data_IF_225068962534
#
_entry.id   IF_225068962534
#
_cell.length_a   1.000
_cell.length_b   1.000
_cell.length_c   1.000
_cell.angle_alpha   90.00
_cell.angle_beta   90.00
_cell.angle_gamma   90.00
#
_symmetry.space_group_name_H-M   'P 1'
#
loop_
_entity.id
_entity.type
_entity.pdbx_description
1 polymer ?
#
# COMPACT_ATOMS: atom_id res chain seq x y z
N UNK A 1 -39.27 20.11 34.96
CA UNK A 1 -38.86 21.23 34.04
C UNK A 1 -37.18 20.73 34.18
N UNK A 2 -36.25 19.81 32.78
CA UNK A 2 -35.46 20.69 31.64
C UNK A 2 -34.55 21.36 32.34
N UNK A 3 -33.28 21.15 32.01
CA UNK A 3 -32.36 20.57 30.92
C UNK A 3 -31.13 20.41 31.25
N UNK A 4 -30.18 19.30 31.10
CA UNK A 4 -28.91 19.39 30.35
C UNK A 4 -27.91 20.52 30.94
N UNK A 5 -26.61 20.22 30.76
CA UNK A 5 -25.23 20.11 30.14
C UNK A 5 -24.21 19.75 30.51
N UNK A 6 -23.53 18.25 30.31
CA UNK A 6 -22.19 17.76 29.67
C UNK A 6 -20.73 18.73 30.90
N UNK A 7 -19.99 17.95 31.29
CA UNK A 7 -18.52 17.65 30.39
C UNK A 7 -18.05 16.46 30.87
N UNK A 8 -18.49 15.30 29.68
CA UNK A 8 -17.33 14.05 30.20
C UNK A 8 -15.64 14.18 30.04
N UNK A 9 -14.83 14.02 30.91
CA UNK A 9 -13.75 14.08 30.12
C UNK A 9 -12.72 13.06 29.22
N UNK A 10 -12.64 13.59 28.62
CA UNK A 10 -11.72 12.79 27.50
C UNK A 10 -10.44 12.47 28.23
N UNK A 11 -10.03 11.12 28.16
CA UNK A 11 -9.06 10.09 27.97
C UNK A 11 -9.13 9.08 27.56
N UNK A 12 -8.27 8.87 25.80
CA UNK A 12 -6.68 9.15 25.67
C UNK A 12 -6.55 7.62 26.19
N UNK A 13 -6.73 7.24 24.45
CA UNK A 13 -5.83 5.99 23.57
C UNK A 13 -6.06 6.42 22.32
N UNK A 14 -4.98 7.21 21.90
CA UNK A 14 -4.13 7.21 20.48
C UNK A 14 -3.59 6.03 19.45
N UNK A 15 -4.21 6.34 18.28
CA UNK A 15 -3.49 5.17 17.11
C UNK A 15 -4.22 3.78 17.19
N UNK A 16 -4.53 3.00 16.49
CA UNK A 16 -3.95 3.17 14.26
C UNK A 16 -5.16 3.54 14.12
N UNK A 17 -4.77 4.29 12.70
CA UNK A 17 -5.12 4.56 11.21
C UNK A 17 -5.28 3.00 10.64
N UNK A 18 -5.89 2.59 10.26
CA UNK A 18 -6.28 0.88 9.24
C UNK A 18 -7.89 0.50 10.26
N UNK A 19 -8.63 0.13 9.19
CA UNK A 19 -10.01 -0.59 9.77
C UNK A 19 -9.90 -1.01 11.05
N UNK A 20 -10.93 -1.12 11.81
CA UNK A 20 -11.54 -1.74 13.05
C UNK A 20 -11.45 -3.00 12.63
N UNK A 21 -10.51 -3.88 13.31
CA UNK A 21 -10.64 -5.61 13.32
C UNK A 21 -11.31 -6.29 13.50
N UNK A 22 -11.90 -6.37 12.68
CA UNK A 22 -13.45 -7.54 12.72
C UNK A 22 -12.92 -8.58 13.19
N UNK A 23 -14.10 -8.57 14.48
CA UNK A 23 -13.99 -9.89 15.08
C UNK A 23 -15.15 -10.72 15.37
N UNK A 24 -14.82 -12.23 15.61
CA UNK A 24 -16.31 -12.60 15.67
C UNK A 24 -16.48 -13.18 17.15
N UNK A 25 -17.63 -13.02 17.30
CA UNK A 25 -18.21 -13.10 19.45
C UNK A 25 -19.14 -14.43 19.25
N UNK A 26 -18.92 -15.17 20.27
CA UNK A 26 -19.74 -16.26 20.23
C UNK A 26 -20.56 -15.71 21.76
N UNK A 27 -21.85 -15.08 21.42
CA UNK A 27 -22.76 -15.06 22.59
C UNK A 27 -23.68 -15.83 22.37
N UNK A 28 -24.16 -16.12 23.87
CA UNK A 28 -25.03 -16.82 24.54
C UNK A 28 -26.22 -15.95 23.94
N UNK A 29 -26.94 -16.65 23.23
CA UNK A 29 -28.20 -15.54 23.07
C UNK A 29 -29.55 -15.67 23.96
N UNK A 30 -29.85 -14.31 23.99
CA UNK A 30 -31.36 -14.23 24.51
C UNK A 30 -32.51 -14.72 24.24
N UNK A 31 -32.76 -15.67 23.13
CA UNK A 31 -33.77 -16.13 22.86
C UNK A 31 -33.75 -17.29 23.89
N UNK A 32 -35.29 -17.85 23.79
CA UNK A 32 -35.95 -18.80 24.82
C UNK A 32 -35.25 -20.21 24.60
N UNK A 33 -34.00 -20.61 23.24
CA UNK A 33 -33.94 -21.26 23.33
C UNK A 33 -32.12 -21.62 23.26
N UNK A 34 -31.55 -20.86 24.11
CA UNK A 34 -30.23 -20.60 24.37
C UNK A 34 -29.34 -20.73 23.55
N UNK A 35 -29.68 -20.86 22.24
CA UNK A 35 -28.48 -21.18 21.31
C UNK A 35 -27.58 -20.21 21.34
N UNK A 36 -26.44 -20.37 20.63
CA UNK A 36 -25.39 -19.51 20.84
C UNK A 36 -25.66 -19.23 19.46
N UNK A 37 -25.08 -17.56 19.35
CA UNK A 37 -25.52 -17.02 18.15
C UNK A 37 -23.55 -16.65 17.87
N UNK A 38 -23.45 -16.52 17.05
CA UNK A 38 -22.06 -15.94 16.23
C UNK A 38 -22.43 -14.56 15.59
N UNK A 39 -21.69 -13.44 16.41
CA UNK A 39 -21.99 -12.04 15.76
C UNK A 39 -20.69 -11.60 14.91
N UNK A 40 -20.59 -10.86 14.17
CA UNK A 40 -19.66 -10.16 13.52
C UNK A 40 -19.34 -8.80 14.03
N UNK A 41 -18.15 -8.28 14.60
CA UNK A 41 -18.40 -6.93 15.40
C UNK A 41 -17.32 -5.95 14.85
N UNK A 42 -17.06 -5.12 14.66
CA UNK A 42 -16.49 -4.15 13.98
C UNK A 42 -15.65 -3.63 15.32
N UNK A 43 -16.02 -3.07 16.66
CA UNK A 43 -15.53 -2.44 17.72
C UNK A 43 -16.31 -3.03 18.87
N UNK A 44 -15.59 -3.29 20.10
CA UNK A 44 -16.09 -3.28 21.68
C UNK A 44 -16.26 -2.40 22.28
N UNK A 45 -17.27 -1.46 23.07
CA UNK A 45 -17.11 -0.64 24.17
C UNK A 45 -17.11 -1.07 25.36
N UNK A 46 -16.21 -1.46 26.21
CA UNK A 46 -16.78 -2.09 27.34
C UNK A 46 -17.37 -0.95 29.03
N UNK A 47 -18.37 -1.01 28.96
CA UNK A 47 -19.10 -0.09 29.81
C UNK A 47 -19.59 -1.38 31.26
N UNK A 48 -18.43 -1.80 32.14
CA UNK A 48 -18.42 -1.96 33.22
C UNK A 48 -18.68 -3.53 33.59
N UNK A 49 -19.87 -3.92 33.67
CA UNK A 49 -20.42 -5.27 33.49
C UNK A 49 -21.13 -5.68 32.06
N UNK A 50 -21.17 -4.75 31.16
CA UNK A 50 -21.61 -5.34 29.88
C UNK A 50 -20.56 -4.50 28.92
N UNK A 51 -20.85 -5.25 27.92
CA UNK A 51 -20.00 -5.20 26.60
C UNK A 51 -21.00 -4.16 25.52
N UNK A 52 -20.34 -3.28 24.84
CA UNK A 52 -21.66 -2.73 23.74
C UNK A 52 -20.73 -2.94 22.63
N UNK A 53 -21.33 -4.37 21.79
CA UNK A 53 -21.09 -4.85 20.38
C UNK A 53 -21.23 -4.13 19.26
N UNK A 54 -20.62 -3.23 18.32
CA UNK A 54 -20.82 -2.50 17.21
C UNK A 54 -20.41 -3.62 16.10
N UNK A 55 -22.02 -4.07 15.24
CA UNK A 55 -21.82 -4.97 14.33
C UNK A 55 -21.56 -4.38 12.89
N UNK A 56 -21.17 -5.72 12.29
CA UNK A 56 -20.87 -4.88 10.55
C UNK A 56 -22.20 -4.16 9.99
N UNK A 57 -23.05 -4.26 10.52
CA UNK A 57 -24.62 -3.76 9.96
C UNK A 57 -24.93 -2.26 10.45
N UNK A 58 -24.15 -1.71 11.02
CA UNK A 58 -24.38 -0.56 12.33
C UNK A 58 -24.88 -0.57 13.75
N UNK A 59 -25.55 -1.85 13.85
CA UNK A 59 -26.41 -2.02 14.91
C UNK A 59 -25.85 -2.01 16.18
N UNK A 60 -26.09 -1.62 17.31
CA UNK A 60 -25.15 -1.89 18.94
C UNK A 60 -26.09 -3.03 19.45
N UNK A 61 -25.54 -3.76 19.90
CA UNK A 61 -25.73 -5.26 21.09
C UNK A 61 -25.01 -4.69 22.36
N UNK A 62 -25.72 -5.05 23.33
CA UNK A 62 -25.34 -4.77 24.71
C UNK A 62 -25.68 -6.32 25.15
N UNK A 63 -24.40 -7.09 25.21
CA UNK A 63 -24.20 -8.49 25.81
C UNK A 63 -23.42 -7.86 27.08
N UNK A 64 -23.70 -8.91 28.21
CA UNK A 64 -23.05 -8.55 29.85
C UNK A 64 -21.94 -9.58 29.14
N UNK A 65 -20.90 -9.09 30.29
CA UNK A 65 -19.76 -10.20 29.73
C UNK A 65 -19.82 -11.43 30.24
N UNK A 66 -20.63 -12.08 30.83
CA UNK A 66 -20.77 -13.46 31.50
C UNK A 66 -21.46 -14.33 30.28
N UNK A 67 -21.97 -13.73 28.75
CA UNK A 67 -22.68 -13.92 28.20
C UNK A 67 -21.76 -14.18 26.96
N UNK A 68 -20.45 -13.90 26.98
CA UNK A 68 -19.26 -14.40 25.58
C UNK A 68 -18.90 -15.09 26.10
N UNK A 69 -19.02 -15.92 24.84
CA UNK A 69 -18.36 -17.70 25.23
C UNK A 69 -17.08 -17.58 24.83
N UNK A 70 -16.68 -17.00 23.07
CA UNK A 70 -15.91 -17.10 22.78
C UNK A 70 -15.57 -15.81 22.03
N UNK A 71 -14.21 -14.90 22.02
CA UNK A 71 -14.19 -13.92 21.01
C UNK A 71 -12.91 -14.53 19.99
N UNK A 72 -13.03 -14.45 18.82
CA UNK A 72 -12.69 -15.31 17.74
C UNK A 72 -12.08 -14.26 16.41
N UNK A 73 -11.01 -14.86 16.00
CA UNK A 73 -10.36 -13.56 15.03
C UNK A 73 -11.03 -14.10 13.66
N UNK A 74 -11.80 -12.70 13.37
CA UNK A 74 -12.48 -12.84 11.51
C UNK A 74 -11.77 -13.40 10.29
N UNK A 75 -11.63 -13.99 9.15
CA UNK A 75 -10.93 -14.42 8.50
C UNK A 75 -10.27 -13.09 7.50
N UNK A 76 -9.19 -12.52 7.77
CA UNK A 76 -8.00 -11.40 7.67
C UNK A 76 -8.68 -11.32 6.42
N UNK A 77 -8.91 -9.38 5.43
CA UNK A 77 -9.25 -9.33 4.64
C UNK A 77 -8.19 -8.83 3.78
N UNK A 78 -8.13 -8.15 2.26
CA UNK A 78 -7.29 -7.59 1.45
C UNK A 78 -6.69 -7.14 2.40
N UNK A 79 -5.19 -6.83 2.26
CA UNK A 79 -4.16 -5.97 3.14
C UNK A 79 -3.98 -6.45 4.15
N UNK A 80 -3.99 -7.27 5.04
CA UNK A 80 -3.88 -7.52 6.16
C UNK A 80 -2.58 -8.39 6.50
N UNK A 81 -1.47 -7.79 7.32
CA UNK A 81 -0.10 -9.11 7.34
C UNK A 81 -0.44 -9.76 8.16
N UNK A 82 -0.14 -10.67 7.92
CA UNK A 82 -0.44 -12.16 8.32
C UNK A 82 0.45 -13.01 8.09
N UNK A 83 0.73 -13.63 9.96
CA UNK A 83 2.05 -14.22 9.99
C UNK A 83 1.42 -16.08 9.89
N UNK A 84 2.45 -17.18 9.88
CA UNK A 84 1.38 -18.20 9.83
C UNK A 84 1.80 -18.79 10.98
N UNK A 85 1.93 -18.18 12.18
CA UNK A 85 1.29 -18.71 13.79
C UNK A 85 0.68 -17.78 13.98
N UNK A 86 -0.21 -16.67 13.48
CA UNK A 86 -0.96 -16.15 13.41
C UNK A 86 -2.46 -16.71 13.30
N UNK A 87 -2.15 -17.29 12.01
CA UNK A 87 -3.28 -17.70 10.78
C UNK A 87 -3.63 -19.55 11.75
N UNK A 88 -2.28 -19.96 12.36
CA UNK A 88 -2.25 -21.65 13.07
C UNK A 88 -2.96 -21.19 14.49
N UNK A 89 -2.92 -20.31 14.74
CA UNK A 89 -3.38 -19.72 16.42
C UNK A 89 -4.95 -19.58 16.52
N UNK A 90 -5.41 -18.77 15.09
CA UNK A 90 -6.87 -18.22 14.46
C UNK A 90 -7.64 -19.87 14.22
N UNK A 91 -6.74 -20.50 13.57
CA UNK A 91 -7.69 -21.97 13.23
C UNK A 91 -7.79 -23.19 14.71
N UNK A 92 -6.73 -22.83 15.42
CA UNK A 92 -6.60 -23.58 16.95
C UNK A 92 -7.78 -23.11 17.33
N UNK A 93 -8.35 -21.73 17.93
CA UNK A 93 -9.15 -21.06 18.62
C UNK A 93 -10.60 -21.25 18.14
N UNK A 94 -10.37 -21.06 16.68
CA UNK A 94 -11.86 -21.43 15.81
C UNK A 94 -12.67 -22.90 15.94
N UNK A 95 -11.35 -23.94 15.91
CA UNK A 95 -11.79 -25.73 16.49
C UNK A 95 -12.24 -26.01 18.12
N UNK A 96 -11.47 -24.80 18.54
CA UNK A 96 -11.65 -24.98 20.13
C UNK A 96 -13.31 -24.60 20.50
N UNK A 97 -13.57 -23.24 19.45
CA UNK A 97 -15.11 -22.81 19.75
C UNK A 97 -16.40 -23.41 18.85
N UNK A 98 -15.42 -24.01 17.79
CA UNK A 98 -16.53 -25.72 17.34
C UNK A 98 -16.64 -26.52 18.02
N UNK A 99 -15.59 -27.10 18.79
CA UNK A 99 -16.12 -28.12 20.15
C UNK A 99 -17.07 -27.85 21.37
N UNK A 100 -17.11 -25.85 21.61
CA UNK A 100 -17.69 -25.58 22.72
C UNK A 100 -19.52 -25.01 21.81
N UNK A 101 -19.78 -25.22 20.83
CA UNK A 101 -20.62 -24.13 19.96
C UNK A 101 -21.07 -25.06 18.62
N UNK A 102 -21.28 -26.53 19.02
CA UNK A 102 -21.88 -27.53 18.02
C UNK A 102 -22.89 -27.09 17.37
N UNK A 103 -23.81 -26.42 18.02
CA UNK A 103 -25.26 -25.43 16.53
C UNK A 103 -24.06 -24.57 16.01
N UNK A 104 -22.83 -24.10 16.10
CA UNK A 104 -21.96 -23.00 15.02
C UNK A 104 -21.50 -23.80 14.08
N UNK A 105 -21.27 -25.07 14.19
CA UNK A 105 -20.62 -26.49 13.33
C UNK A 105 -20.35 -25.75 12.09
N UNK A 106 -21.53 -25.35 11.00
CA UNK A 106 -20.98 -25.23 10.07
C UNK A 106 -20.24 -23.99 9.41
N UNK A 107 -20.85 -23.13 10.39
CA UNK A 107 -20.10 -21.55 10.50
C UNK A 107 -18.96 -21.34 10.42
N UNK A 108 -18.72 -22.12 11.70
CA UNK A 108 -16.98 -22.21 12.38
C UNK A 108 -16.16 -22.46 11.36
N UNK A 109 -16.77 -23.87 10.51
CA UNK A 109 -15.79 -24.43 9.49
C UNK A 109 -15.80 -23.78 8.45
N UNK A 110 -16.83 -23.00 8.43
CA UNK A 110 -16.20 -22.26 6.60
C UNK A 110 -15.20 -21.10 7.24
N UNK A 111 -14.98 -20.71 8.20
CA UNK A 111 -14.09 -19.89 8.71
C UNK A 111 -12.63 -20.44 8.61
N UNK A 112 -12.46 -21.92 9.06
CA UNK A 112 -11.30 -22.59 9.31
C UNK A 112 -10.94 -22.64 7.79
N UNK A 113 -11.49 -22.72 7.04
CA UNK A 113 -11.63 -23.31 5.61
C UNK A 113 -11.14 -21.77 4.90
N UNK A 114 -11.65 -20.53 5.15
CA UNK A 114 -11.27 -19.84 4.70
C UNK A 114 -9.26 -19.15 5.74
N UNK A 115 -9.53 -19.62 6.66
CA UNK A 115 -8.06 -19.50 7.70
C UNK A 115 -6.89 -20.16 6.67
N UNK A 116 -7.73 -21.48 6.59
CA UNK A 116 -6.59 -22.82 5.87
C UNK A 116 -5.75 -22.70 4.46
N UNK A 117 -7.07 -21.50 3.84
CA UNK A 117 -6.89 -21.24 2.59
C UNK A 117 -5.69 -19.77 2.18
N UNK A 118 -5.57 -19.04 3.67
CA UNK A 118 -4.96 -17.62 3.83
C UNK A 118 -3.38 -18.68 4.54
N UNK A 119 -3.72 -19.67 5.29
CA UNK A 119 -2.01 -20.67 5.78
C UNK A 119 -1.48 -20.89 4.40
N UNK A 120 -2.20 -21.42 3.67
CA UNK A 120 -1.29 -22.43 2.56
C UNK A 120 -0.69 -21.61 2.02
N UNK A 121 -1.01 -19.92 1.32
CA UNK A 121 -0.43 -19.20 0.42
C UNK A 121 0.45 -18.74 1.30
N UNK A 122 0.86 -19.00 2.73
CA UNK A 122 1.83 -18.34 3.34
C UNK A 122 3.04 -19.13 3.64
N UNK A 123 4.16 -18.63 2.24
CA UNK A 123 5.17 -19.79 2.59
C UNK A 123 5.87 -20.17 3.69
N UNK A 124 6.52 -21.24 4.10
CA UNK A 124 6.48 -22.29 5.27
C UNK A 124 8.07 -21.13 5.58
N UNK A 125 8.46 -20.68 6.62
CA UNK A 125 9.83 -20.67 7.03
C UNK A 125 10.28 -21.67 7.05
N UNK A 126 10.36 -22.87 7.57
CA UNK A 126 10.83 -23.99 7.75
C UNK A 126 11.25 -24.77 6.74
N UNK A 127 10.40 -24.54 5.23
CA UNK A 127 11.04 -25.03 4.08
C UNK A 127 11.47 -24.05 3.17
N UNK A 128 13.30 -23.98 2.87
CA UNK A 128 13.87 -23.64 2.21
C UNK A 128 13.40 -23.54 0.68
N UNK A 129 13.49 -24.58 0.52
CA UNK A 129 12.49 -24.50 -1.30
C UNK A 129 11.54 -24.16 -1.76
N UNK A 130 10.38 -24.08 -0.72
CA UNK A 130 8.92 -23.16 -0.64
C UNK A 130 9.27 -21.60 -0.91
N UNK A 131 10.37 -21.48 -0.15
CA UNK A 131 10.55 -20.04 0.15
C UNK A 131 11.55 -19.48 -0.96
N UNK A 132 12.43 -20.19 -1.92
CA UNK A 132 12.77 -19.80 -3.22
C UNK A 132 12.16 -19.96 -4.12
N UNK A 133 11.32 -20.70 -4.33
CA UNK A 133 10.17 -20.54 -5.17
C UNK A 133 9.48 -19.42 -4.63
N UNK A 134 9.02 -18.94 -3.55
CA UNK A 134 8.28 -17.48 -3.67
C UNK A 134 9.32 -16.30 -3.93
N UNK A 135 9.98 -16.01 -3.25
CA UNK A 135 11.02 -15.25 -3.81
C UNK A 135 11.41 -15.59 -5.30
N UNK A 136 11.77 -16.79 -6.38
CA UNK A 136 11.25 -16.63 -7.86
C UNK A 136 10.45 -15.84 -8.22
N UNK A 137 9.23 -16.74 -7.88
CA UNK A 137 7.74 -15.96 -8.24
C UNK A 137 7.57 -14.52 -8.39
N UNK A 138 8.13 -13.94 -7.18
CA UNK A 138 8.28 -12.80 -6.80
C UNK A 138 8.81 -11.57 -8.11
N UNK A 139 10.05 -12.33 -7.95
CA UNK A 139 10.68 -11.51 -8.71
C UNK A 139 11.02 -11.95 -10.13
N UNK A 140 10.45 -12.76 -10.46
CA UNK A 140 9.75 -12.39 -11.82
C UNK A 140 8.50 -11.85 -11.89
N UNK A 141 7.58 -11.69 -11.27
CA UNK A 141 6.54 -10.89 -11.12
C UNK A 141 7.09 -9.90 -11.23
N UNK A 142 7.69 -9.06 -10.44
CA UNK A 142 7.96 -8.46 -9.83
C UNK A 142 8.66 -7.74 -11.43
N UNK A 143 9.81 -8.13 -12.19
CA UNK A 143 10.40 -7.70 -12.99
C UNK A 143 9.38 -7.52 -14.55
N UNK A 144 8.34 -8.27 -14.55
CA UNK A 144 7.04 -8.45 -15.77
C UNK A 144 6.78 -6.91 -15.08
N UNK A 145 6.27 -6.31 -14.18
CA UNK A 145 5.70 -5.60 -13.64
C UNK A 145 6.35 -4.54 -13.66
N UNK A 146 7.86 -4.44 -13.71
CA UNK A 146 9.00 -2.98 -14.02
C UNK A 146 9.66 -3.68 -15.38
N UNK A 147 9.48 -3.57 -16.76
CA UNK A 147 10.28 -4.12 -17.53
C UNK A 147 11.05 -3.25 -17.93
N UNK A 148 11.00 -1.93 -17.68
CA UNK A 148 12.65 -0.88 -17.32
C UNK A 148 12.27 -0.32 -15.95
N UNK A 149 14.04 -0.15 -15.23
CA UNK A 149 13.69 0.74 -14.62
C UNK A 149 13.37 1.96 -15.03
N UNK A 150 12.87 2.68 -13.65
CA UNK A 150 12.94 4.22 -13.32
C UNK A 150 14.00 5.28 -13.76
N UNK A 151 13.91 6.16 -14.79
CA UNK A 151 14.82 6.85 -15.00
C UNK A 151 14.49 8.15 -14.89
N UNK A 152 15.09 9.15 -13.77
CA UNK A 152 15.16 10.31 -14.11
C UNK A 152 15.46 11.23 -14.58
N UNK A 153 16.00 11.13 -15.78
CA UNK A 153 16.11 11.94 -16.89
C UNK A 153 15.01 11.56 -17.96
N UNK A 154 14.07 10.62 -17.80
CA UNK A 154 13.39 10.66 -18.71
C UNK A 154 12.14 11.28 -18.36
N UNK A 155 10.86 12.08 -19.65
CA UNK A 155 10.14 12.79 -19.69
C UNK A 155 9.29 11.53 -19.69
N UNK A 156 8.62 11.25 -18.40
CA UNK A 156 7.46 10.08 -19.30
C UNK A 156 5.91 10.52 -19.40
N UNK A 157 5.28 9.92 -19.53
CA UNK A 157 3.88 10.70 -19.68
C UNK A 157 2.85 10.36 -18.82
N UNK A 158 1.52 11.32 -18.24
CA UNK A 158 1.24 10.86 -17.14
C UNK A 158 0.21 9.70 -17.45
N UNK A 159 0.27 9.08 -18.50
CA UNK A 159 -0.82 7.66 -18.64
C UNK A 159 0.35 6.60 -18.85
N UNK A 160 1.56 6.68 -18.74
CA UNK A 160 2.84 5.73 -18.54
C UNK A 160 3.09 5.86 -16.87
N UNK A 161 3.12 6.83 -16.69
CA UNK A 161 3.12 6.91 -15.18
C UNK A 161 2.35 6.29 -14.04
N UNK A 162 1.02 6.92 -14.37
CA UNK A 162 -0.41 6.14 -13.62
C UNK A 162 -0.32 4.71 -14.13
N UNK A 163 -0.56 4.12 -15.17
CA UNK A 163 0.01 2.27 -15.77
C UNK A 163 1.09 2.11 -14.77
N UNK A 164 2.08 2.43 -14.93
CA UNK A 164 3.26 2.18 -13.90
C UNK A 164 2.96 1.78 -12.77
N UNK A 165 2.46 2.85 -11.60
CA UNK A 165 1.97 3.02 -10.64
C UNK A 165 0.96 1.97 -10.14
N UNK A 166 -0.23 1.68 -11.17
CA UNK A 166 -1.09 0.53 -11.54
C UNK A 166 -0.73 -0.37 -11.17
N UNK A 167 0.03 -0.51 -12.31
CA UNK A 167 0.74 -2.28 -12.38
C UNK A 167 1.54 -2.84 -11.15
N UNK A 168 2.12 -1.85 -10.61
CA UNK A 168 2.75 -1.76 -9.03
C UNK A 168 1.54 -2.40 -7.58
N UNK A 169 0.49 -1.11 -8.37
CA UNK A 169 -0.50 -1.31 -7.05
C UNK A 169 -1.38 -2.68 -6.92
N UNK A 170 -1.22 -3.17 -8.22
CA UNK A 170 -2.06 -4.77 -8.18
C UNK A 170 -0.78 -5.98 -7.96
N UNK A 171 0.22 -5.95 -8.14
CA UNK A 171 1.09 -6.71 -7.74
C UNK A 171 1.30 -6.36 -5.90
N UNK A 172 0.72 -5.32 -5.79
CA UNK A 172 1.07 -5.28 -3.69
C UNK A 172 0.11 -6.50 -3.38
N UNK A 173 -1.66 -6.47 -4.49
CA UNK A 173 -2.24 -7.28 -3.83
C UNK A 173 -2.12 -9.02 -4.08
N UNK A 174 -1.29 -9.10 -5.12
CA UNK A 174 -0.61 -10.46 -5.07
C UNK A 174 0.51 -10.74 -4.35
N UNK A 175 0.98 -9.94 -3.62
CA UNK A 175 2.35 -10.65 -3.08
C UNK A 175 2.18 -9.20 -1.43
N UNK A 176 1.20 -9.63 -1.24
CA UNK A 176 0.81 -8.13 0.36
C UNK A 176 2.50 -8.50 1.49
N UNK A 177 3.00 -9.76 1.10
CA UNK A 177 4.08 -9.63 2.31
C UNK A 177 5.38 -9.00 1.79
N UNK A 178 5.41 -8.72 0.80
CA UNK A 178 6.25 -8.02 -0.02
C UNK A 178 6.10 -6.75 -0.38
N UNK A 179 4.92 -5.88 0.29
CA UNK A 179 4.81 -4.94 0.30
C UNK A 179 5.76 -3.75 0.10
N UNK A 180 6.61 -3.47 1.09
CA UNK A 180 7.34 -2.75 1.45
C UNK A 180 8.65 -2.33 0.29
N UNK A 181 9.07 -3.74 -0.45
CA UNK A 181 9.48 -3.67 -1.57
C UNK A 181 8.90 -3.31 -3.10
N UNK A 182 8.13 -3.35 -2.95
CA UNK A 182 6.92 -2.90 -4.31
C UNK A 182 6.40 -1.44 -3.96
N UNK A 183 6.64 -0.99 -2.59
CA UNK A 183 6.68 0.70 -2.50
C UNK A 183 7.81 0.72 -3.00
N UNK A 184 8.98 0.62 -2.23
CA UNK A 184 9.83 1.58 -3.33
C UNK A 184 10.59 1.63 -4.30
N UNK A 185 9.66 0.42 -5.20
CA UNK A 185 9.50 0.42 -6.59
C UNK A 185 8.25 1.67 -7.13
N UNK A 186 7.21 1.53 -6.72
CA UNK A 186 6.36 2.60 -6.67
C UNK A 186 6.99 4.02 -6.70
N UNK A 187 7.57 4.19 -5.69
CA UNK A 187 7.97 5.91 -5.00
C UNK A 187 8.56 6.32 -5.55
N UNK A 188 9.77 6.11 -6.81
CA UNK A 188 9.91 7.33 -7.86
C UNK A 188 8.74 7.97 -8.61
N UNK A 189 7.95 6.85 -9.28
CA UNK A 189 6.82 7.16 -10.18
C UNK A 189 5.38 8.14 -9.57
N UNK A 190 5.63 7.94 -7.94
CA UNK A 190 4.64 8.68 -6.88
C UNK A 190 5.13 9.95 -7.29
N UNK A 191 6.47 10.10 -7.11
CA UNK A 191 7.19 11.48 -6.84
C UNK A 191 6.99 12.24 -8.50
N UNK A 192 7.14 11.79 -9.67
CA UNK A 192 6.86 12.24 -10.92
C UNK A 192 5.34 12.11 -11.42
N UNK A 193 4.36 11.97 -10.76
CA UNK A 193 2.89 12.09 -10.85
C UNK A 193 2.88 13.39 -10.40
N UNK A 194 3.28 13.55 -8.73
CA UNK A 194 3.06 14.64 -7.82
C UNK A 194 3.89 15.81 -8.13
N UNK A 195 5.10 15.75 -9.13
CA UNK A 195 5.74 17.13 -9.77
C UNK A 195 5.04 17.66 -10.68
N UNK A 196 4.20 16.61 -11.78
CA UNK A 196 3.61 16.84 -13.14
C UNK A 196 2.06 17.42 -12.75
N UNK A 197 1.77 16.79 -11.55
CA UNK A 197 0.34 17.82 -11.18
C UNK A 197 0.35 18.81 -10.64
N UNK A 198 1.75 19.12 -9.66
CA UNK A 198 1.92 20.58 -9.78
C UNK A 198 2.53 21.56 -10.70
N UNK A 199 2.67 21.21 -11.64
CA UNK A 199 2.72 21.80 -12.77
C UNK A 199 4.00 22.12 -13.25
N UNK A 200 4.80 21.24 -12.79
CA UNK A 200 6.24 21.75 -12.98
C UNK A 200 6.44 20.94 -14.58
N UNK A 201 7.68 21.30 -14.69
CA UNK A 201 8.13 20.45 -16.04
C UNK A 201 9.99 19.98 -15.78
N UNK A 202 9.73 19.29 -16.43
CA UNK A 202 10.94 18.23 -16.72
C UNK A 202 12.27 18.61 -17.45
N UNK A 203 13.10 18.75 -16.63
CA UNK A 203 14.77 19.26 -17.69
C UNK A 203 15.66 18.43 -17.72
N UNK A 204 16.43 17.77 -18.14
CA UNK A 204 17.89 16.80 -17.50
C UNK A 204 17.33 16.14 -16.07
N UNK A 205 16.54 16.13 -15.97
CA UNK A 205 15.93 14.93 -14.43
C UNK A 205 16.11 15.77 -13.78
N UNK A 206 15.59 17.37 -13.55
CA UNK A 206 15.40 18.47 -12.76
C UNK A 206 14.01 18.33 -13.22
N UNK A 207 13.33 18.69 -11.93
CA UNK A 207 11.62 19.13 -11.39
C UNK A 207 11.63 20.94 -11.74
N UNK A 208 11.46 21.89 -12.74
CA UNK A 208 11.45 23.03 -12.98
C UNK A 208 10.09 23.89 -12.83
N UNK A 209 9.91 24.76 -12.35
CA UNK A 209 9.03 25.59 -12.71
C UNK A 209 8.73 25.92 -13.82
N UNK A 210 7.55 26.16 -14.38
CA UNK A 210 7.50 26.88 -15.61
C UNK A 210 8.30 27.99 -15.91
N UNK A 211 8.51 29.05 -15.40
CA UNK A 211 10.11 30.31 -15.17
C UNK A 211 10.63 29.65 -15.24
N UNK A 212 11.41 28.58 -14.25
CA UNK A 212 12.79 28.71 -14.53
C UNK A 212 12.83 27.43 -15.60
N UNK A 213 11.87 26.91 -16.55
CA UNK A 213 12.19 25.84 -17.61
C UNK A 213 12.40 26.93 -18.70
N UNK A 214 11.48 28.14 -18.52
CA UNK A 214 11.69 28.75 -19.94
C UNK A 214 13.38 29.41 -19.70
N UNK A 215 13.67 29.77 -19.13
CA UNK A 215 15.12 30.72 -18.40
C UNK A 215 15.79 29.42 -18.85
N UNK A 216 16.10 28.26 -18.78
CA UNK A 216 17.15 27.34 -18.90
C UNK A 216 17.10 26.99 -19.97
N UNK A 217 15.84 26.77 -20.61
CA UNK A 217 15.59 26.65 -21.96
C UNK A 217 16.44 27.67 -22.99
N UNK A 218 15.69 28.76 -22.54
CA UNK A 218 16.59 30.15 -23.63
C UNK A 218 18.15 30.31 -23.28
N UNK A 219 18.72 30.07 -21.88
CA UNK A 219 20.41 29.63 -21.41
C UNK A 219 20.57 28.43 -22.55
N UNK A 220 20.03 27.53 -22.94
CA UNK A 220 20.79 26.69 -23.65
C UNK A 220 20.78 26.70 -25.02
N UNK A 221 19.76 27.30 -25.72
CA UNK A 221 19.20 27.83 -27.03
C UNK A 221 20.46 28.59 -27.38
N UNK A 222 20.24 29.79 -26.71
CA UNK A 222 21.79 31.18 -26.36
C UNK A 222 23.25 30.48 -26.30
N UNK A 223 23.34 29.50 -25.58
CA UNK A 223 24.72 29.21 -25.43
C UNK A 223 24.96 27.85 -26.81
N UNK A 224 24.28 27.33 -27.11
CA UNK A 224 23.98 26.55 -28.59
C UNK A 224 24.04 27.95 -29.87
N UNK A 225 23.13 28.83 -29.95
CA UNK A 225 23.64 29.95 -31.26
C UNK A 225 25.01 30.12 -30.63
N UNK A 226 25.44 30.83 -29.88
CA UNK A 226 26.73 31.44 -29.71
C UNK A 226 28.00 29.87 -29.99
N UNK A 227 28.09 28.91 -29.38
CA UNK A 227 28.85 27.68 -29.60
C UNK A 227 28.98 27.40 -31.71
N UNK A 228 27.55 27.79 -31.86
CA UNK A 228 27.61 27.54 -33.43
C UNK A 228 28.10 28.71 -34.57
N UNK A 229 28.00 30.07 -33.76
CA UNK A 229 28.67 31.13 -34.00
C UNK A 229 29.97 30.78 -34.41
N UNK A 230 30.66 30.69 -32.97
CA UNK A 230 32.21 30.50 -32.83
C UNK A 230 32.80 29.33 -34.04
N UNK A 231 32.20 28.37 -34.28
CA UNK A 231 32.15 26.96 -35.18
C UNK A 231 32.43 27.97 -36.48
N UNK A 232 31.34 28.79 -37.04
CA UNK A 232 31.21 29.27 -38.48
C UNK A 232 32.42 30.38 -38.30
N UNK A 233 33.09 30.86 -36.99
CA UNK A 233 34.45 31.12 -37.44
C UNK A 233 35.75 30.26 -38.14
N UNK A 234 35.70 30.57 -39.06
CA UNK A 234 37.19 29.46 -39.91
C UNK A 234 38.31 30.36 -39.71
N UNK A 235 39.22 29.27 -39.86
CA UNK A 235 40.49 30.14 -39.02
C UNK A 235 41.22 31.62 -39.70
N UNK A 236 41.54 32.01 -38.59
CA UNK A 236 42.17 33.50 -39.32
C UNK A 236 43.64 32.61 -40.12
N UNK A 237 42.71 33.07 -41.78
CA UNK A 237 44.28 33.28 -42.78
C UNK A 237 44.62 34.23 -42.88
N UNK A 238 45.93 34.14 -42.55
CA UNK A 238 46.86 34.96 -42.04
C UNK A 238 46.77 35.68 -43.50
N UNK A 239 46.96 36.85 -43.63
CA UNK A 239 47.08 37.70 -44.97
C UNK A 239 48.54 37.16 -45.52
N UNK A 240 48.62 36.71 -46.79
CA UNK A 240 49.62 36.34 -47.74
C UNK A 240 49.87 38.26 -48.28
N UNK A 241 50.95 38.49 -47.57
CA UNK A 241 51.47 39.18 -47.95
C UNK A 241 51.90 38.95 -49.68
N UNK A 242 50.86 39.41 -50.69
CA UNK A 242 51.54 40.10 -51.98
C UNK A 242 52.27 40.91 -52.19
N UNK A 243 53.64 41.02 -51.56
CA UNK A 243 54.94 41.27 -52.04
C UNK A 243 55.87 41.10 -52.10
N UNK A 244 56.74 40.40 -53.56
CA UNK A 244 57.73 40.23 -53.60
C UNK A 244 57.74 40.45 -55.56
N UNK A 245 58.64 42.12 -55.52
CA UNK A 245 59.18 41.99 -56.74
C UNK A 245 60.35 41.08 -56.98
N UNK A 246 60.28 40.57 -58.04
CA UNK A 246 61.64 40.14 -59.01
C UNK A 246 62.03 41.24 -59.40
N UNK A 247 63.08 42.57 -59.34
CA UNK A 247 64.28 42.09 -60.09
C UNK A 247 65.45 40.87 -60.35
N UNK A 248 65.79 40.95 -61.64
CA UNK A 248 66.82 40.97 -62.25
C UNK A 248 66.39 40.10 -63.31
#
# INVERSE_FOLDING_TARGET
MIRRWAVLLLLGVLATNGRAELQLFIVDSAKPDGTPELVAVESEQNEGSKVVLQQINGMKREVSKGNILARLPASPGPGDVLTREAAAKAISDLLEAKSKAPALEKVLQEEVEKWKACLDKLPSAEDPGALAKAEAAFAEAFARAMPKAHDPKNDYSMEEIRQQINTLEVLKKEFPNREPEIDRGIEPWRMEENERLAGKKKFEGRWLTPEEWEKEKGAREKAAREGFLKKIQLPEVSPVLIGQGVLL
#
